data_IF_679000419211
#
_entry.id   IF_679000419211
#
_cell.length_a   1.000
_cell.length_b   1.000
_cell.length_c   1.000
_cell.angle_alpha   90.00
_cell.angle_beta   90.00
_cell.angle_gamma   90.00
#
_symmetry.space_group_name_H-M   'P 1'
#
loop_
_entity.id
_entity.type
_entity.pdbx_description
1 polymer ?
#
# COMPACT_ATOMS: atom_id res chain seq x y z
N UNK A 1 18.00 6.97 3.59
CA UNK A 1 18.73 5.63 3.40
C UNK A 1 17.50 4.55 2.77
N UNK A 2 16.61 4.27 3.90
CA UNK A 2 15.32 3.29 3.01
C UNK A 2 14.76 3.44 1.59
N UNK A 3 15.03 4.44 1.42
CA UNK A 3 14.58 4.24 -0.17
C UNK A 3 15.93 3.50 -1.30
N UNK A 4 16.89 3.85 -0.59
CA UNK A 4 17.64 2.47 -1.32
C UNK A 4 17.81 1.21 -0.18
N UNK A 5 17.65 0.83 0.44
CA UNK A 5 17.14 -0.19 0.62
C UNK A 5 15.68 -0.94 -0.24
N UNK A 6 14.93 -0.22 -0.39
CA UNK A 6 13.51 -0.75 -1.32
C UNK A 6 14.27 -0.91 -2.48
N UNK A 7 15.08 -0.45 -3.25
CA UNK A 7 15.71 -0.06 -4.35
C UNK A 7 16.66 -1.59 -4.46
N UNK A 8 17.59 -1.77 -3.73
CA UNK A 8 18.85 -2.81 -3.62
C UNK A 8 17.28 -4.29 -4.09
N UNK A 9 16.27 -4.54 -2.78
CA UNK A 9 15.68 -5.19 -2.35
C UNK A 9 14.72 -5.47 -4.05
N UNK A 10 14.52 -4.54 -5.09
CA UNK A 10 13.70 -4.58 -6.14
C UNK A 10 14.71 -5.56 -7.11
N UNK A 11 16.31 -4.71 -7.02
CA UNK A 11 17.15 -5.41 -8.12
C UNK A 11 17.71 -6.63 -7.34
N UNK A 12 17.20 -7.19 -6.44
CA UNK A 12 18.12 -8.40 -5.80
C UNK A 12 16.68 -9.62 -6.51
N UNK A 13 15.50 -8.88 -6.18
CA UNK A 13 14.27 -10.02 -6.59
C UNK A 13 13.80 -10.08 -8.13
N UNK A 14 14.46 -8.83 -8.65
CA UNK A 14 14.31 -9.45 -10.55
C UNK A 14 15.46 -9.98 -10.94
N UNK A 15 16.40 -9.97 -10.67
CA UNK A 15 17.75 -11.12 -10.33
C UNK A 15 16.98 -12.34 -10.24
N UNK A 16 16.32 -12.22 -8.84
CA UNK A 16 15.98 -13.64 -8.29
C UNK A 16 14.72 -14.15 -8.87
N UNK A 17 14.01 -13.47 -9.60
CA UNK A 17 12.74 -14.12 -10.73
C UNK A 17 13.18 -14.59 -11.84
N UNK A 18 13.87 -13.05 -12.82
CA UNK A 18 14.92 -13.77 -13.80
C UNK A 18 15.25 -15.33 -14.14
N UNK A 19 15.89 -15.62 -13.21
CA UNK A 19 16.66 -17.23 -12.80
C UNK A 19 15.89 -18.24 -12.84
N UNK A 20 14.52 -18.58 -12.67
CA UNK A 20 13.38 -19.13 -13.07
C UNK A 20 13.01 -19.76 -11.53
N UNK A 21 13.86 -19.54 -10.42
CA UNK A 21 14.15 -19.84 -9.30
C UNK A 21 12.88 -20.28 -8.62
N UNK A 22 12.05 -20.21 -9.12
CA UNK A 22 10.70 -20.57 -7.99
C UNK A 22 10.34 -21.67 -7.35
N UNK A 23 11.14 -23.03 -7.70
CA UNK A 23 10.94 -24.08 -6.44
C UNK A 23 11.87 -23.60 -4.98
N UNK A 24 12.80 -22.27 -5.23
CA UNK A 24 13.38 -21.95 -4.11
C UNK A 24 12.67 -20.82 -3.02
N UNK A 25 11.45 -19.97 -3.79
CA UNK A 25 10.52 -19.27 -3.20
C UNK A 25 10.81 -18.97 -1.41
N UNK A 26 10.45 -20.28 -1.02
CA UNK A 26 10.45 -20.59 0.19
C UNK A 26 11.84 -20.01 1.10
N UNK A 27 13.15 -20.47 0.21
CA UNK A 27 14.37 -20.45 0.79
C UNK A 27 14.78 -18.49 0.83
N UNK A 28 14.21 -17.83 -0.32
CA UNK A 28 14.30 -16.68 -0.53
C UNK A 28 14.24 -15.52 0.63
N UNK A 29 12.08 -16.37 0.65
CA UNK A 29 11.92 -15.24 1.60
C UNK A 29 11.86 -15.50 2.96
N UNK A 30 12.67 -16.73 3.26
CA UNK A 30 12.98 -17.27 4.50
C UNK A 30 13.40 -15.91 5.55
N UNK A 31 14.50 -15.07 5.26
CA UNK A 31 14.77 -14.15 6.08
C UNK A 31 13.41 -12.93 6.36
N UNK A 32 12.69 -12.76 4.93
CA UNK A 32 11.60 -12.07 5.49
C UNK A 32 10.58 -12.71 6.45
N UNK A 33 10.16 -13.95 6.01
CA UNK A 33 9.78 -14.97 7.25
C UNK A 33 10.01 -14.68 8.59
N UNK A 34 11.31 -15.12 9.03
CA UNK A 34 12.04 -14.93 9.99
C UNK A 34 11.66 -13.69 11.19
N UNK A 35 11.83 -12.49 9.74
CA UNK A 35 11.65 -11.17 10.64
C UNK A 35 9.84 -10.95 10.89
N UNK A 36 9.28 -11.16 10.35
CA UNK A 36 7.60 -11.19 10.18
C UNK A 36 7.24 -11.62 11.32
N UNK A 37 7.70 -12.85 11.74
CA UNK A 37 7.42 -13.89 12.71
C UNK A 37 7.81 -13.37 14.16
N UNK A 38 8.74 -12.41 14.30
CA UNK A 38 9.74 -12.18 15.35
C UNK A 38 8.81 -10.86 15.30
N UNK A 39 8.53 -9.97 14.73
CA UNK A 39 7.40 -8.61 15.09
C UNK A 39 6.30 -9.32 15.60
N UNK A 40 6.20 -9.79 14.60
CA UNK A 40 4.53 -10.61 15.37
C UNK A 40 4.24 -11.02 16.74
N UNK A 41 5.27 -11.65 16.89
CA UNK A 41 5.79 -12.48 18.14
C UNK A 41 5.38 -11.31 19.59
N UNK A 42 6.07 -10.44 19.32
CA UNK A 42 6.42 -9.11 20.35
C UNK A 42 4.94 -8.43 20.82
N UNK A 43 5.03 -8.51 21.96
CA UNK A 43 3.61 -7.76 22.69
C UNK A 43 3.40 -6.04 22.28
N UNK A 44 2.57 -5.76 22.48
CA UNK A 44 2.78 -3.80 22.12
C UNK A 44 3.54 -3.15 22.27
N UNK A 45 3.93 -3.43 23.67
CA UNK A 45 5.08 -2.12 24.02
C UNK A 45 6.17 -2.61 23.28
N UNK A 46 6.87 -3.39 23.02
CA UNK A 46 7.68 -3.92 22.42
C UNK A 46 7.75 -3.89 20.79
N UNK A 47 6.36 -4.05 20.37
CA UNK A 47 6.46 -4.02 18.97
C UNK A 47 6.69 -2.18 18.61
N UNK A 48 5.83 -0.93 18.96
CA UNK A 48 6.00 -0.01 19.17
C UNK A 48 7.25 0.28 19.37
N UNK A 49 8.41 0.04 20.04
CA UNK A 49 9.86 0.12 20.39
C UNK A 49 10.52 -0.08 19.32
N UNK A 50 9.95 -1.07 17.83
CA UNK A 50 10.70 -1.48 17.40
C UNK A 50 10.34 -0.93 15.85
N UNK A 51 9.90 0.43 16.35
CA UNK A 51 9.83 1.13 14.78
C UNK A 51 10.62 1.40 14.37
N UNK A 52 11.83 1.09 14.34
CA UNK A 52 12.46 0.99 12.80
C UNK A 52 12.94 0.24 11.80
N UNK A 53 12.88 -1.05 12.86
CA UNK A 53 12.83 -2.70 12.22
C UNK A 53 11.53 -2.50 10.83
N UNK A 54 9.97 -2.32 12.14
CA UNK A 54 8.73 -1.88 11.03
C UNK A 54 9.28 -1.16 9.88
N UNK A 55 9.74 -0.14 9.63
CA UNK A 55 9.91 0.90 8.40
C UNK A 55 10.85 -0.08 7.93
N UNK A 56 11.92 -0.45 8.24
CA UNK A 56 12.83 -1.02 7.40
C UNK A 56 11.82 -2.82 6.94
N UNK A 57 10.95 -3.22 7.33
CA UNK A 57 10.27 -4.38 7.03
C UNK A 57 9.39 -3.72 6.12
N UNK A 58 8.84 -2.18 6.34
CA UNK A 58 7.97 -1.77 4.98
C UNK A 58 8.70 -2.05 3.67
N UNK A 59 9.60 -1.00 3.57
CA UNK A 59 10.74 -0.83 2.83
C UNK A 59 11.21 -2.24 1.81
N UNK A 60 11.45 -2.84 2.45
CA UNK A 60 11.88 -4.46 2.18
C UNK A 60 10.96 -5.12 1.25
N UNK A 61 10.02 -5.30 1.85
CA UNK A 61 8.45 -5.64 1.13
C UNK A 61 8.08 -4.91 0.08
N UNK A 62 8.09 -3.26 0.01
CA UNK A 62 8.07 -2.77 -0.81
C UNK A 62 9.01 -2.96 -1.92
N UNK A 63 9.94 -2.77 -1.92
CA UNK A 63 11.19 -3.50 -2.99
C UNK A 63 10.89 -4.98 -3.54
N UNK A 64 10.67 -5.94 -2.98
CA UNK A 64 10.45 -7.51 -3.29
C UNK A 64 9.15 -6.91 -4.45
N UNK A 65 8.24 -7.03 -3.81
CA UNK A 65 7.15 -6.43 -4.47
C UNK A 65 7.41 -6.17 -6.27
N UNK A 66 8.05 -5.26 -5.77
CA UNK A 66 8.12 -4.43 -7.12
C UNK A 66 9.57 -5.08 -8.06
N UNK A 67 9.95 -6.19 -7.61
CA UNK A 67 10.62 -6.85 -8.31
C UNK A 67 9.81 -7.94 -8.68
N UNK A 68 9.06 -8.82 -8.55
CA UNK A 68 8.24 -9.86 -9.18
C UNK A 68 7.33 -8.99 -10.43
N UNK A 69 7.67 -9.62 -11.62
CA UNK A 69 7.33 -9.17 -12.25
C UNK A 69 6.59 -10.00 -13.20
N UNK A 70 6.32 -11.15 -13.01
CA UNK A 70 5.38 -11.71 -13.61
C UNK A 70 4.53 -12.40 -12.27
N UNK A 71 3.02 -12.75 -13.09
CA UNK A 71 2.34 -13.22 -12.51
C UNK A 71 2.30 -14.15 -11.62
N UNK A 72 3.28 -15.40 -12.06
CA UNK A 72 3.64 -16.59 -11.24
C UNK A 72 4.24 -16.06 -9.73
N UNK A 73 5.57 -15.55 -9.72
CA UNK A 73 5.88 -14.88 -8.71
C UNK A 73 5.38 -13.90 -7.61
N UNK A 74 4.39 -13.35 -8.00
CA UNK A 74 3.59 -12.49 -7.85
C UNK A 74 2.45 -13.34 -6.99
N UNK A 75 1.98 -14.22 -7.29
CA UNK A 75 0.54 -15.32 -6.68
C UNK A 75 1.52 -15.57 -5.69
N UNK A 76 3.01 -16.60 -6.23
CA UNK A 76 3.98 -17.04 -4.65
C UNK A 76 3.65 -16.42 -3.42
N UNK A 77 4.49 -15.29 -4.24
CA UNK A 77 4.25 -13.94 -3.17
C UNK A 77 2.90 -13.61 -1.95
N UNK A 78 2.03 -13.46 -3.00
CA UNK A 78 0.85 -13.03 -2.49
C UNK A 78 0.35 -14.44 -1.71
N UNK A 79 0.55 -15.97 -1.76
CA UNK A 79 0.26 -17.03 -1.11
C UNK A 79 0.47 -17.10 0.05
N UNK A 80 2.22 -16.64 0.25
CA UNK A 80 2.52 -16.08 1.44
C UNK A 80 2.78 -15.10 2.38
N UNK A 81 2.67 -13.98 1.63
CA UNK A 81 1.70 -13.06 1.89
C UNK A 81 0.29 -13.03 2.84
N UNK A 82 -0.78 -13.29 2.29
CA UNK A 82 -1.95 -13.19 2.27
C UNK A 82 -2.44 -14.81 2.83
N UNK A 83 -3.32 -14.92 3.98
CA UNK A 83 -3.66 -13.93 5.14
C UNK A 83 -2.70 -14.11 6.27
N UNK A 84 -1.63 -14.39 6.48
CA UNK A 84 -0.65 -14.46 8.01
C UNK A 84 -0.28 -13.53 7.50
N UNK A 85 0.59 -13.47 7.12
CA UNK A 85 1.91 -11.72 7.42
C UNK A 85 1.14 -10.76 6.84
N UNK A 86 0.08 -10.57 6.20
CA UNK A 86 -0.82 -9.14 5.82
C UNK A 86 -0.94 -8.84 7.08
N UNK A 87 -1.22 -9.10 8.16
CA UNK A 87 -1.54 -9.43 9.45
C UNK A 87 -0.43 -8.31 10.13
N UNK A 88 0.59 -8.04 9.60
CA UNK A 88 2.20 -6.88 9.54
C UNK A 88 1.23 -5.92 9.45
N UNK A 89 0.92 -5.41 8.42
CA UNK A 89 0.16 -4.12 7.86
C UNK A 89 -1.08 -3.75 9.00
N UNK A 90 -1.59 -4.69 9.36
CA UNK A 90 -2.97 -4.18 10.40
C UNK A 90 -2.23 -4.30 11.86
N UNK A 91 -1.50 -4.53 12.46
CA UNK A 91 -0.79 -4.50 13.44
C UNK A 91 0.21 -2.88 13.52
N UNK A 92 0.64 -2.33 12.33
CA UNK A 92 1.66 -1.65 12.17
C UNK A 92 0.41 -0.31 11.97
N UNK A 93 -0.76 -0.46 10.95
CA UNK A 93 -1.68 0.21 11.35
C UNK A 93 -2.22 0.88 12.61
N UNK A 94 -2.86 -0.14 13.45
CA UNK A 94 -3.19 0.20 14.92
C UNK A 94 -1.93 0.36 16.03
N UNK A 95 -1.08 0.66 15.34
CA UNK A 95 -0.24 0.70 16.47
C UNK A 95 0.58 2.59 16.02
N UNK A 96 0.84 2.63 15.12
CA UNK A 96 1.18 3.77 14.47
C UNK A 96 0.23 4.80 13.66
N UNK A 97 -0.88 4.60 13.64
CA UNK A 97 -1.88 5.82 12.96
C UNK A 97 -1.68 7.16 13.11
N UNK A 98 -0.68 7.17 13.56
CA UNK A 98 -0.51 9.07 14.10
C UNK A 98 1.42 9.12 13.99
N UNK A 99 1.99 8.00 13.32
CA UNK A 99 3.41 8.38 12.98
C UNK A 99 3.22 8.32 11.40
N UNK A 100 4.03 9.73 11.35
CA UNK A 100 3.84 10.04 9.83
C UNK A 100 4.99 8.94 9.05
N UNK A 101 5.64 8.95 9.39
CA UNK A 101 7.02 8.62 8.62
C UNK A 101 6.57 6.75 9.01
N UNK A 102 6.18 6.32 9.52
CA UNK A 102 5.36 4.56 9.53
C UNK A 102 4.17 4.51 8.31
N UNK A 103 3.31 5.49 8.88
CA UNK A 103 2.09 5.37 7.72
C UNK A 103 2.56 5.35 6.23
N UNK A 104 3.70 7.04 6.20
CA UNK A 104 4.16 7.09 4.70
C UNK A 104 4.76 5.06 3.93
N UNK A 105 5.64 4.58 4.84
CA UNK A 105 6.43 3.50 4.77
C UNK A 105 4.85 2.54 4.21
N UNK A 106 3.55 2.31 5.27
CA UNK A 106 2.79 1.52 5.49
C UNK A 106 1.97 1.70 3.81
N UNK A 107 1.66 3.44 3.40
CA UNK A 107 1.00 3.56 2.45
C UNK A 107 1.90 2.87 1.03
N UNK A 108 2.76 3.34 1.10
CA UNK A 108 4.21 2.96 -0.26
C UNK A 108 4.18 1.10 -0.26
N UNK A 109 4.33 0.34 0.66
CA UNK A 109 3.83 -1.05 0.23
C UNK A 109 2.54 -1.31 -0.37
N UNK A 110 1.94 -0.32 0.56
CA UNK A 110 0.08 -1.05 -0.21
C UNK A 110 -0.26 -0.57 -1.56
N UNK A 111 0.36 0.89 -2.10
CA UNK A 111 0.44 1.39 -3.45
C UNK A 111 1.53 -0.01 -4.00
N UNK A 112 2.24 -0.34 -3.77
CA UNK A 112 3.05 -1.54 -5.15
C UNK A 112 2.90 -2.48 -4.79
N UNK A 113 1.71 -3.06 -3.19
CA UNK A 113 0.87 -4.15 -3.32
C UNK A 113 -0.27 -4.48 -4.63
N UNK A 114 -0.93 -2.89 -4.89
CA UNK A 114 -1.79 -3.08 -6.22
C UNK A 114 -1.40 -2.74 -7.15
N UNK A 115 0.21 -2.23 -7.60
CA UNK A 115 -0.12 -1.70 -8.84
C UNK A 115 1.14 -3.04 -9.75
N UNK A 116 0.07 -2.84 -11.09
CA UNK A 116 -0.68 -4.08 -11.98
C UNK A 116 0.55 -3.46 -13.44
N UNK A 117 1.05 -2.13 -13.35
CA UNK A 117 2.09 -2.21 -14.45
C UNK A 117 2.84 -2.95 -15.41
N UNK A 118 3.28 -4.35 -15.22
CA UNK A 118 3.72 -5.64 -15.41
C UNK A 118 2.81 -6.45 -15.66
N UNK A 119 1.51 -6.50 -15.68
CA UNK A 119 0.45 -7.22 -16.04
C UNK A 119 0.48 -8.67 -14.95
N UNK A 120 0.76 -8.37 -13.94
CA UNK A 120 1.61 -9.50 -12.58
C UNK A 120 0.09 -10.00 -12.16
N UNK A 121 -0.59 -9.35 -11.91
CA UNK A 121 -1.88 -9.26 -11.74
C UNK A 121 -3.08 -9.26 -12.68
N UNK A 122 -2.85 -11.04 -13.13
CA UNK A 122 -4.46 -11.04 -14.62
C UNK A 122 -5.60 -10.55 -14.42
N UNK A 123 -6.05 -9.74 -15.33
CA UNK A 123 -7.61 -9.63 -15.06
C UNK A 123 -8.12 -10.41 -15.99
N UNK A 124 -7.73 -11.78 -16.52
CA UNK A 124 -9.12 -12.73 -16.54
C UNK A 124 -9.59 -13.22 -15.44
N UNK A 125 -10.65 -12.23 -15.00
CA UNK A 125 -11.52 -12.95 -13.83
C UNK A 125 -10.82 -12.27 -12.66
N UNK A 126 -10.52 -11.15 -12.27
CA UNK A 126 -10.33 -10.70 -11.13
C UNK A 126 -9.73 -11.54 -10.26
N UNK A 127 -7.66 -11.47 -10.29
CA UNK A 127 -7.32 -11.96 -9.87
C UNK A 127 -7.74 -12.02 -8.01
N UNK A 128 -8.18 -13.03 -7.51
CA UNK A 128 -8.96 -13.39 -6.08
C UNK A 128 -7.63 -12.40 -4.88
N UNK A 129 -6.26 -12.69 -5.67
CA UNK A 129 -5.31 -12.11 -4.71
C UNK A 129 -5.62 -10.36 -5.08
N UNK A 130 -5.94 -10.06 -6.32
CA UNK A 130 -6.22 -8.55 -6.66
C UNK A 130 -7.33 -7.55 -5.53
N UNK A 131 -8.20 -8.77 -5.64
CA UNK A 131 -9.95 -8.22 -4.90
C UNK A 131 -9.22 -7.95 -3.79
N UNK A 132 -9.07 -8.86 -3.03
CA UNK A 132 -8.54 -9.45 -1.40
C UNK A 132 -7.49 -8.25 -1.11
N UNK A 133 -6.64 -7.96 -1.97
CA UNK A 133 -5.77 -6.65 -1.48
C UNK A 133 -6.36 -5.19 -1.53
N UNK A 134 -7.15 -5.19 -2.48
CA UNK A 134 -7.96 -3.82 -2.87
C UNK A 134 -8.91 -4.10 -1.05
N UNK A 135 -9.98 -4.85 -1.13
CA UNK A 135 -10.55 -5.07 -0.27
C UNK A 135 -9.80 -4.59 1.55
N UNK A 136 -8.75 -5.04 1.69
CA UNK A 136 -8.01 -4.92 3.10
C UNK A 136 -7.41 -3.36 2.76
N UNK A 137 -6.56 -3.32 1.92
CA UNK A 137 -6.11 -1.77 1.65
C UNK A 137 -7.46 -0.33 1.63
N UNK A 138 -8.47 -0.72 1.03
CA UNK A 138 -9.47 -0.04 1.06
C UNK A 138 -10.13 0.74 2.52
N UNK A 139 -10.49 -0.71 3.64
CA UNK A 139 -10.66 -0.61 4.72
C UNK A 139 -9.44 -0.08 6.01
N UNK A 140 -8.62 0.26 5.12
CA UNK A 140 -7.20 0.71 5.95
C UNK A 140 -7.26 2.16 5.78
N UNK A 141 -7.68 2.31 4.40
CA UNK A 141 -7.53 4.01 3.96
C UNK A 141 -8.92 4.53 4.40
N UNK A 142 -9.97 3.73 4.37
CA UNK A 142 -10.77 4.62 4.85
C UNK A 142 -11.39 4.68 6.41
N UNK A 143 -10.52 4.00 7.27
CA UNK A 143 -10.33 4.18 8.54
C UNK A 143 -9.15 5.33 8.50
N UNK A 144 -8.12 5.69 8.19
CA UNK A 144 -7.56 6.69 8.11
C UNK A 144 -7.96 7.89 8.08
N UNK A 145 -8.59 8.03 6.98
CA UNK A 145 -9.24 9.02 6.67
C UNK A 145 -10.45 9.35 7.03
N UNK A 146 -11.19 8.68 8.07
CA UNK A 146 -11.75 8.66 9.05
C UNK A 146 -12.02 9.74 10.45
N UNK A 147 -10.81 8.79 10.72
CA UNK A 147 -10.07 9.25 11.55
C UNK A 147 -9.26 10.50 11.91
N UNK A 148 -8.56 10.89 10.56
CA UNK A 148 -7.83 12.26 10.98
C UNK A 148 -8.55 13.15 10.34
N UNK A 149 -9.21 13.55 11.76
CA UNK A 149 -9.99 14.62 11.83
C UNK A 149 -9.79 16.06 10.94
N UNK A 150 -8.74 16.55 10.06
CA UNK A 150 -8.30 17.42 9.17
C UNK A 150 -8.57 18.03 8.27
N UNK A 151 -10.02 17.71 7.60
CA UNK A 151 -10.59 18.15 7.09
C UNK A 151 -11.09 19.45 7.28
N UNK A 152 -10.59 20.21 8.89
CA UNK A 152 -11.34 21.19 9.39
C UNK A 152 -9.92 22.04 9.11
N UNK A 153 -10.37 23.36 8.56
CA UNK A 153 -9.30 24.43 7.92
C UNK A 153 -8.68 24.95 8.93
N UNK A 154 -7.79 24.59 9.49
CA UNK A 154 -6.70 25.41 10.61
C UNK A 154 -5.51 24.46 10.71
N UNK A 155 -4.42 25.33 10.59
CA UNK A 155 -2.97 25.12 10.99
C UNK A 155 -2.41 23.10 11.08
N UNK A 156 -1.84 23.27 9.87
CA UNK A 156 -0.91 21.92 10.14
C UNK A 156 0.26 22.84 10.92
N UNK A 157 1.02 22.17 11.78
CA UNK A 157 2.00 22.30 13.27
C UNK A 157 3.19 21.80 11.80
N UNK A 158 3.95 22.46 11.17
CA UNK A 158 4.46 21.73 10.04
C UNK A 158 4.70 22.30 9.01
N UNK A 159 5.30 21.82 7.91
CA UNK A 159 5.25 21.90 6.32
C UNK A 159 4.16 21.13 5.97
N UNK A 160 2.86 22.07 5.75
CA UNK A 160 1.64 21.58 5.43
C UNK A 160 1.68 20.74 4.12
N UNK A 161 2.48 20.60 3.46
CA UNK A 161 2.52 19.46 2.46
C UNK A 161 3.06 17.97 2.81
N UNK A 162 4.25 18.47 3.78
CA UNK A 162 4.44 16.87 3.83
C UNK A 162 3.85 16.15 4.98
N UNK A 163 2.16 16.78 5.61
CA UNK A 163 1.69 16.40 6.73
C UNK A 163 0.11 15.63 6.24
N UNK A 164 0.00 16.80 4.99
CA UNK A 164 -1.38 16.63 4.21
C UNK A 164 -1.45 15.87 3.13
N UNK A 165 -0.99 16.85 2.14
CA UNK A 165 -1.00 16.85 1.11
C UNK A 165 -0.07 15.85 0.40
N UNK A 166 0.76 14.92 0.44
CA UNK A 166 1.59 14.08 0.49
C UNK A 166 0.82 12.74 0.66
N UNK A 167 -0.47 12.72 2.09
CA UNK A 167 -1.52 11.74 1.89
C UNK A 167 -2.49 11.62 1.36
N UNK A 168 -2.74 12.46 1.14
CA UNK A 168 -4.06 12.96 -0.40
C UNK A 168 -3.08 12.34 -1.57
N UNK A 169 -2.04 12.67 -2.14
CA UNK A 169 -1.45 12.29 -2.99
C UNK A 169 -1.37 10.76 -3.05
N UNK A 170 -0.57 9.99 -1.98
CA UNK A 170 -0.65 8.39 -1.80
C UNK A 170 -2.06 7.73 -1.74
N UNK A 171 -3.12 8.49 -1.24
CA UNK A 171 -4.48 7.73 -1.29
C UNK A 171 -4.77 7.77 -2.96
N UNK A 172 -4.98 9.34 -3.32
CA UNK A 172 -4.66 8.95 -5.03
C UNK A 172 -4.40 7.96 -5.62
N UNK A 173 -3.03 8.21 -5.66
CA UNK A 173 -2.00 6.89 -6.11
C UNK A 173 -2.45 5.45 -5.94
N UNK A 174 -2.69 5.02 -4.79
CA UNK A 174 -3.41 3.76 -4.45
C UNK A 174 -4.68 3.86 -5.12
N UNK A 175 -5.54 4.68 -5.23
CA UNK A 175 -6.66 4.24 -5.79
C UNK A 175 -6.40 4.27 -7.61
N UNK A 176 -6.16 5.10 -8.14
CA UNK A 176 -5.61 4.69 -9.16
C UNK A 176 -5.06 3.60 -9.48
N UNK A 177 -4.10 3.23 -8.46
CA UNK A 177 -3.10 1.59 -9.04
C UNK A 177 -4.55 0.70 -8.37
N UNK A 178 -5.77 0.51 -8.03
CA UNK A 178 -7.18 -0.13 -7.99
C UNK A 178 -7.68 0.09 -9.44
N UNK A 179 -8.08 1.38 -9.73
CA UNK A 179 -8.62 1.19 -10.85
C UNK A 179 -7.78 0.87 -12.21
N UNK A 180 -6.65 1.13 -12.23
CA UNK A 180 -6.04 0.59 -13.28
C UNK A 180 -6.06 -1.11 -13.56
N UNK A 181 -6.06 -1.37 -12.29
CA UNK A 181 -5.90 -2.96 -12.11
C UNK A 181 -7.02 -3.99 -11.99
N UNK A 182 -7.97 -2.87 -12.69
CA UNK A 182 -9.48 -3.68 -12.64
C UNK A 182 -9.60 -4.88 -11.94
N UNK A 183 -9.39 -4.63 -10.61
CA UNK A 183 -9.41 -5.63 -9.72
C UNK A 183 -10.79 -5.91 -9.20
N UNK A 184 -11.91 -5.01 -9.66
CA UNK A 184 -13.12 -5.21 -9.06
C UNK A 184 -14.35 -5.22 -9.98
N UNK A 185 -15.13 -6.17 -9.97
CA UNK A 185 -16.13 -6.55 -10.35
C UNK A 185 -17.55 -5.89 -10.00
N UNK A 186 -17.81 -5.24 -10.45
CA UNK A 186 -19.07 -4.42 -9.97
C UNK A 186 -20.20 -4.58 -9.95
N UNK A 187 -20.64 -5.87 -10.55
CA UNK A 187 -21.85 -6.86 -10.74
C UNK A 187 -21.84 -7.52 -9.79
N UNK A 188 -20.75 -8.13 -9.10
CA UNK A 188 -20.48 -9.20 -8.05
C UNK A 188 -20.64 -8.29 -6.53
N UNK A 189 -19.73 -7.00 -6.67
CA UNK A 189 -20.01 -6.38 -5.84
C UNK A 189 -21.69 -5.55 -5.32
N UNK A 190 -22.22 -4.93 -6.29
CA UNK A 190 -24.02 -5.22 -6.59
C UNK A 190 -24.70 -6.20 -5.83
N UNK A 191 -24.32 -7.66 -6.16
CA UNK A 191 -25.04 -8.38 -5.44
C UNK A 191 -24.97 -8.80 -4.11
N UNK A 192 -23.34 -8.71 -3.75
CA UNK A 192 -23.25 -8.52 -2.30
C UNK A 192 -23.33 -7.02 -1.42
N UNK A 193 -23.95 -6.14 -2.18
CA UNK A 193 -24.27 -5.41 -1.23
C UNK A 193 -22.90 -4.55 -1.01
N UNK A 194 -21.45 -4.69 -1.75
CA UNK A 194 -19.73 -4.40 -0.96
C UNK A 194 -20.07 -3.07 -2.13
N UNK A 195 -20.15 -1.96 -0.66
CA UNK A 195 -19.49 -0.84 -1.03
C UNK A 195 -18.23 -0.28 -0.70
N UNK A 196 -17.63 -1.05 -0.71
CA UNK A 196 -16.07 -0.30 -0.69
C UNK A 196 -15.08 0.45 -1.27
N UNK A 197 -15.61 -0.22 -2.54
CA UNK A 197 -14.94 0.87 -3.90
C UNK A 197 -15.78 1.99 -3.91
N UNK A 198 -16.94 2.14 -3.40
CA UNK A 198 -17.66 3.59 -3.86
C UNK A 198 -17.61 4.57 -2.73
N UNK A 199 -16.97 3.52 -1.35
CA UNK A 199 -16.90 4.50 -0.89
C UNK A 199 -15.46 5.19 -0.76
N UNK A 200 -14.28 4.01 -0.66
CA UNK A 200 -13.08 4.55 -1.36
C UNK A 200 -12.99 5.88 -2.11
N UNK A 201 -14.17 5.46 -3.65
CA UNK A 201 -13.77 6.54 -4.32
C UNK A 201 -14.51 8.36 -3.84
N UNK A 202 -15.67 7.99 -2.86
CA UNK A 202 -16.18 8.99 -2.37
C UNK A 202 -15.21 9.87 -1.77
N UNK A 203 -14.42 8.97 -0.66
CA UNK A 203 -13.26 9.88 0.26
C UNK A 203 -12.22 10.17 -0.58
N UNK A 204 -11.83 9.26 -1.69
CA UNK A 204 -11.07 10.30 -2.28
C UNK A 204 -10.86 11.27 -3.16
N UNK A 205 -12.12 11.45 -3.69
CA UNK A 205 -13.04 13.07 -4.34
C UNK A 205 -13.10 13.58 -3.57
N UNK A 206 -13.79 13.54 -2.30
CA UNK A 206 -13.71 14.29 -0.87
C UNK A 206 -12.05 14.95 -0.56
N UNK A 207 -11.13 14.23 -1.07
CA UNK A 207 -9.86 14.57 -0.86
C UNK A 207 -9.48 15.69 -1.36
N UNK A 208 -9.50 15.47 -2.68
CA UNK A 208 -9.24 16.14 -3.98
C UNK A 208 -10.25 17.55 -3.77
N UNK A 209 -11.15 17.69 -3.76
CA UNK A 209 -12.19 18.77 -3.79
C UNK A 209 -12.72 19.37 -2.73
N UNK A 210 -12.09 18.96 -1.60
CA UNK A 210 -11.97 19.86 -0.36
C UNK A 210 -10.55 20.62 -0.08
N UNK A 211 -9.94 20.68 -0.75
CA UNK A 211 -8.56 21.49 -1.19
C UNK A 211 -8.51 22.91 -1.65
N UNK A 212 -8.24 23.79 -1.47
CA UNK A 212 -7.82 25.19 -2.01
C UNK A 212 -6.72 25.15 -2.95
N UNK A 213 -7.71 25.45 -4.18
CA UNK A 213 -7.47 25.49 -5.52
C UNK A 213 -5.84 26.18 -5.88
N UNK A 214 -5.59 26.59 -5.10
CA UNK A 214 -4.71 27.34 -5.60
C UNK A 214 -3.22 27.31 -4.80
N UNK A 215 -3.36 26.50 -3.45
CA UNK A 215 -2.15 25.54 -2.67
C UNK A 215 -2.23 24.31 -3.27
N UNK A 216 -3.34 23.81 -3.51
CA UNK A 216 -3.19 22.71 -4.53
C UNK A 216 -2.46 22.44 -6.30
N UNK A 217 -2.68 23.45 -6.63
CA UNK A 217 -2.38 22.85 -8.05
C UNK A 217 -0.52 23.79 -7.95
N UNK A 218 -0.18 24.35 -6.93
CA UNK A 218 1.10 24.51 -6.77
C UNK A 218 1.98 23.16 -6.60
N UNK A 219 1.30 22.11 -6.47
CA UNK A 219 1.87 20.68 -6.67
C UNK A 219 1.69 19.72 -7.55
N UNK A 220 3.35 20.13 -8.33
CA UNK A 220 3.00 19.90 -9.50
C UNK A 220 2.93 17.85 -10.05
N UNK A 221 3.47 16.95 -8.82
CA UNK A 221 3.15 15.48 -8.25
C UNK A 221 2.08 15.23 -8.36
N UNK A 222 1.24 15.89 -7.11
CA UNK A 222 -0.11 15.76 -6.95
C UNK A 222 -1.39 15.75 -8.04
N UNK A 223 -0.91 17.49 -8.61
CA UNK A 223 -1.65 17.26 -10.12
C UNK A 223 -1.85 16.57 -11.11
N UNK A 224 -0.84 15.79 -11.47
CA UNK A 224 -0.11 14.86 -12.39
C UNK A 224 -1.19 13.67 -12.03
N UNK A 225 -1.00 12.92 -10.78
CA UNK A 225 -1.35 11.95 -10.26
C UNK A 225 -2.97 12.03 -10.22
N UNK A 226 -3.52 13.54 -10.13
CA UNK A 226 -5.07 13.61 -10.21
C UNK A 226 -5.37 13.67 -11.17
N UNK A 227 -4.73 13.71 -12.62
CA UNK A 227 -5.16 14.57 -14.02
C UNK A 227 -4.84 12.97 -14.07
N UNK A 228 -4.23 11.95 -13.87
CA UNK A 228 -3.96 10.46 -14.74
C UNK A 228 -5.20 9.74 -14.01
N UNK A 229 -6.14 10.52 -13.11
CA UNK A 229 -7.23 9.42 -12.89
C UNK A 229 -8.59 10.01 -12.96
N UNK A 230 -8.27 11.34 -13.53
CA UNK A 230 -9.76 11.79 -14.13
C UNK A 230 -9.87 11.71 -15.97
#
# INVERSE_FOLDING_TARGET
MYEYLSEFYKILTIFWDVNDNIDNFTKYMKPCSDFLENLLSLDSQAFVASKNEILRICYILSGVVQGFTTADSFNQFFDWFYPGNFRIITEIFKHFSHDNAVLKALFKLMAELLDNKTHRLKADQSSISGFLLFKEVAAILLEYFKFVDMFQRGKAKGDKYDDKYQFIEMAVDIFGNIVAGNFVNFSVCEYYNDTAFVDLARMVFTLVTMQDQKEYSSFTRLMQVTHSML
#
